data_IF_217437116409
#
_entry.id   IF_217437116409
#
_cell.length_a   1.000
_cell.length_b   1.000
_cell.length_c   1.000
_cell.angle_alpha   90.00
_cell.angle_beta   90.00
_cell.angle_gamma   90.00
#
_symmetry.space_group_name_H-M   'P 1'
#
loop_
_entity.id
_entity.type
_entity.pdbx_description
1 polymer ?
#
# COMPACT_ATOMS: atom_id res chain seq x y z
N UNK A 1 -14.00 23.64 -46.84
CA UNK A 1 -14.16 24.30 -46.32
C UNK A 1 -14.33 24.15 -44.82
N UNK A 2 -13.35 24.28 -43.38
CA UNK A 2 -13.25 24.08 -42.27
C UNK A 2 -14.53 23.55 -41.45
N UNK A 3 -14.39 22.84 -40.49
CA UNK A 3 -15.59 22.62 -39.07
C UNK A 3 -14.66 23.19 -38.01
N UNK A 4 -14.66 24.66 -38.18
CA UNK A 4 -14.31 25.11 -37.25
C UNK A 4 -14.50 26.08 -36.61
N UNK A 5 -16.55 26.29 -36.96
CA UNK A 5 -17.39 27.27 -37.08
C UNK A 5 -18.55 26.76 -37.11
N UNK A 6 -18.70 25.31 -36.29
CA UNK A 6 -19.92 25.54 -35.08
C UNK A 6 -19.47 24.39 -34.20
N UNK A 7 -20.09 25.04 -32.96
CA UNK A 7 -20.67 25.27 -32.29
C UNK A 7 -20.76 26.14 -30.72
N UNK A 8 -20.38 27.70 -30.83
CA UNK A 8 -20.46 28.21 -29.62
C UNK A 8 -21.99 28.55 -29.37
N UNK A 9 -22.89 28.78 -29.12
CA UNK A 9 -23.56 28.74 -28.33
C UNK A 9 -24.92 28.07 -27.80
N UNK A 10 -25.26 27.92 -26.52
CA UNK A 10 -26.24 27.80 -25.00
C UNK A 10 -25.22 28.16 -23.97
N UNK A 11 -24.72 29.72 -23.76
CA UNK A 11 -24.63 28.88 -21.98
C UNK A 11 -25.10 30.61 -21.29
N UNK A 12 -26.42 31.09 -21.59
CA UNK A 12 -26.43 32.13 -20.94
C UNK A 12 -27.96 32.59 -20.07
N UNK A 13 -27.38 32.88 -18.83
CA UNK A 13 -28.38 33.14 -17.50
C UNK A 13 -29.13 32.43 -16.85
N UNK A 14 -29.51 33.04 -15.28
CA UNK A 14 -28.98 33.40 -14.60
C UNK A 14 -29.95 33.09 -13.46
N UNK A 15 -29.52 33.09 -11.58
CA UNK A 15 -30.50 33.95 -10.85
C UNK A 15 -29.94 33.59 -9.64
N UNK A 16 -29.45 34.74 -8.90
CA UNK A 16 -29.24 35.12 -7.58
C UNK A 16 -30.63 35.56 -7.45
N UNK A 17 -30.68 35.47 -5.59
CA UNK A 17 -31.84 36.48 -4.66
C UNK A 17 -31.51 35.55 -3.57
N UNK A 18 -30.58 35.88 -2.47
CA UNK A 18 -31.07 37.03 -0.86
C UNK A 18 -31.69 36.81 -0.02
N UNK A 19 -31.05 37.22 0.95
CA UNK A 19 -32.57 37.63 2.29
C UNK A 19 -32.23 36.44 3.53
N UNK A 20 -31.73 36.41 4.56
CA UNK A 20 -31.55 37.84 5.71
C UNK A 20 -32.21 37.38 7.05
N UNK A 21 -31.77 38.26 8.10
CA UNK A 21 -32.18 38.73 9.21
C UNK A 21 -31.41 37.68 10.62
N UNK A 22 -30.66 38.31 11.16
CA UNK A 22 -31.04 39.57 12.05
C UNK A 22 -31.63 39.48 13.73
N UNK A 23 -31.19 39.55 14.64
CA UNK A 23 -31.38 39.51 15.99
C UNK A 23 -30.46 39.32 17.31
N UNK A 24 -29.45 40.31 18.04
CA UNK A 24 -29.65 40.40 18.91
C UNK A 24 -30.63 41.64 19.51
N UNK A 25 -30.87 42.03 20.47
CA UNK A 25 -30.12 41.52 22.14
C UNK A 25 -30.59 41.91 23.34
N UNK A 26 -30.61 41.77 25.12
CA UNK A 26 -30.69 42.49 26.09
C UNK A 26 -31.24 41.80 27.26
N UNK A 27 -31.01 42.36 28.63
CA UNK A 27 -31.78 42.28 29.98
C UNK A 27 -31.61 41.22 30.68
N UNK A 28 -30.52 41.65 31.86
CA UNK A 28 -30.66 43.14 32.74
C UNK A 28 -31.55 42.37 34.13
N UNK A 29 -30.83 42.69 34.88
CA UNK A 29 -31.31 43.32 36.53
C UNK A 29 -31.24 42.60 37.96
N UNK A 30 -30.18 42.42 38.63
CA UNK A 30 -30.58 43.13 40.06
C UNK A 30 -31.49 42.52 40.98
N UNK A 31 -30.47 42.14 42.07
CA UNK A 31 -31.45 42.20 43.12
C UNK A 31 -30.64 42.21 44.37
N UNK A 32 -30.15 43.36 44.99
CA UNK A 32 -29.84 43.79 46.48
C UNK A 32 -30.95 42.98 47.40
N UNK A 33 -30.10 42.38 48.87
CA UNK A 33 -30.75 42.15 50.24
C UNK A 33 -29.32 42.23 50.88
N UNK A 34 -29.88 43.46 51.26
CA UNK A 34 -29.09 43.22 53.00
C UNK A 34 -29.71 42.97 53.75
N UNK A 35 -29.17 42.92 54.87
CA UNK A 35 -29.51 42.84 56.26
C UNK A 35 -28.71 42.44 57.36
N UNK A 36 -27.89 43.16 57.99
CA UNK A 36 -26.99 42.85 59.33
C UNK A 36 -28.00 43.26 60.28
N UNK A 37 -27.72 42.72 62.18
CA UNK A 37 -26.60 41.88 62.52
C UNK A 37 -27.14 41.37 63.51
N UNK A 38 -26.56 39.84 63.80
CA UNK A 38 -26.96 39.65 65.52
C UNK A 38 -25.31 39.26 66.12
N UNK A 39 -24.86 40.13 67.04
CA UNK A 39 -23.50 39.27 67.73
C UNK A 39 -24.15 38.46 68.96
N UNK A 40 -23.75 37.02 68.89
CA UNK A 40 -23.48 36.73 69.62
C UNK A 40 -21.78 35.73 69.81
N UNK A 41 -21.08 36.47 71.39
CA UNK A 41 -20.12 36.02 71.58
C UNK A 41 -19.66 34.70 71.74
N UNK A 42 -18.88 33.88 71.29
CA UNK A 42 -18.15 32.63 71.66
C UNK A 42 -16.58 32.50 71.44
N UNK A 43 -16.24 32.62 72.29
CA UNK A 43 -15.04 31.88 72.15
C UNK A 43 -14.51 30.56 72.17
N UNK A 44 -14.38 30.26 70.68
CA UNK A 44 -13.64 28.80 70.94
C UNK A 44 -12.43 29.15 70.23
N UNK A 45 -11.50 28.11 70.51
CA UNK A 45 -9.84 27.93 70.29
C UNK A 45 -9.56 27.94 68.81
N UNK A 46 -8.92 28.78 67.53
CA UNK A 46 -8.03 28.47 66.83
C UNK A 46 -7.37 27.46 66.64
N UNK A 47 -7.87 26.15 66.78
CA UNK A 47 -7.21 25.52 66.11
C UNK A 47 -6.06 25.56 64.63
N UNK A 48 -4.59 25.50 64.69
CA UNK A 48 -4.25 25.82 63.65
C UNK A 48 -4.87 25.10 62.43
N UNK A 49 -5.30 25.57 61.31
CA UNK A 49 -5.75 25.03 59.93
C UNK A 49 -4.37 24.13 59.47
N UNK A 50 -4.07 23.01 59.14
CA UNK A 50 -3.43 22.24 58.66
C UNK A 50 -4.02 22.51 57.15
N UNK A 51 -3.38 23.17 56.70
CA UNK A 51 -3.29 23.35 55.03
C UNK A 51 -2.53 22.33 54.44
N UNK A 52 -3.99 21.30 54.22
CA UNK A 52 -3.66 20.02 53.70
C UNK A 52 -2.29 20.42 52.10
N UNK A 53 -1.72 19.65 52.24
CA UNK A 53 -0.96 20.12 50.92
C UNK A 53 -1.55 19.34 49.90
N UNK A 54 -2.25 20.94 48.91
CA UNK A 54 -2.78 20.45 47.96
C UNK A 54 -2.65 19.47 47.10
N UNK A 55 -3.68 18.31 47.22
CA UNK A 55 -4.05 17.13 46.11
C UNK A 55 -2.77 17.73 44.68
N UNK A 56 -1.83 17.22 44.54
CA UNK A 56 -1.33 17.24 43.35
C UNK A 56 -2.19 16.93 42.41
N UNK A 57 -3.07 17.67 41.36
CA UNK A 57 -3.80 17.10 40.30
C UNK A 57 -3.23 15.57 39.38
N UNK A 58 -3.83 14.82 40.10
CA UNK A 58 -3.92 13.55 39.23
C UNK A 58 -3.83 13.76 37.83
N UNK A 59 -2.64 14.01 37.03
CA UNK A 59 -3.07 13.64 35.73
C UNK A 59 -3.40 12.42 35.19
N UNK A 60 -4.20 12.88 34.53
CA UNK A 60 -4.99 11.41 33.72
C UNK A 60 -4.02 11.07 32.49
N UNK A 61 -3.79 9.36 32.53
CA UNK A 61 -2.81 9.13 30.91
C UNK A 61 -3.68 9.90 29.90
N UNK A 62 -3.09 10.55 28.96
CA UNK A 62 -3.71 10.56 27.43
C UNK A 62 -2.55 10.30 26.43
N UNK A 63 -3.30 9.80 25.47
CA UNK A 63 -2.80 9.42 24.45
C UNK A 63 -3.48 9.39 22.83
N UNK A 64 -2.53 9.79 21.53
CA UNK A 64 -2.51 10.04 20.27
C UNK A 64 -1.95 9.54 19.88
N UNK A 65 -2.68 9.10 18.48
CA UNK A 65 -1.80 8.28 17.61
C UNK A 65 -1.68 8.94 16.72
N UNK A 66 -0.43 8.63 15.62
CA UNK A 66 -1.07 8.74 13.84
C UNK A 66 -1.53 8.43 13.32
N UNK A 67 -2.11 9.18 12.48
CA UNK A 67 -2.67 8.63 11.12
C UNK A 67 -1.99 6.97 10.75
N UNK A 68 -2.95 6.25 10.53
CA UNK A 68 -2.20 5.14 9.54
C UNK A 68 -2.91 5.11 8.19
N UNK A 69 -2.65 4.46 6.93
CA UNK A 69 -3.23 4.72 5.56
C UNK A 69 -4.71 3.16 5.85
N UNK A 70 -5.29 3.51 4.85
CA UNK A 70 -6.26 3.05 5.25
C UNK A 70 -6.07 1.63 5.13
N UNK A 71 -4.54 1.26 3.94
CA UNK A 71 -4.25 -0.35 3.73
C UNK A 71 -2.90 0.01 3.89
N UNK A 72 -2.44 -1.01 4.26
CA UNK A 72 -1.11 -1.17 4.11
C UNK A 72 -0.70 -2.28 2.93
N UNK A 73 0.78 -1.93 2.34
CA UNK A 73 1.01 -2.86 1.27
C UNK A 73 2.60 -3.55 2.10
N UNK A 74 2.60 -5.10 1.44
CA UNK A 74 2.98 -6.05 1.31
C UNK A 74 4.45 -5.52 1.37
N UNK A 75 5.38 -5.61 2.11
CA UNK A 75 6.80 -5.19 2.19
C UNK A 75 6.97 -3.43 2.06
N UNK A 76 5.87 -2.69 2.05
CA UNK A 76 6.16 -1.30 2.14
C UNK A 76 6.20 -0.64 3.83
N UNK A 77 6.67 0.13 4.27
CA UNK A 77 7.21 0.65 5.35
C UNK A 77 6.21 1.60 5.97
N UNK A 78 5.56 1.89 6.72
CA UNK A 78 4.51 2.62 7.46
C UNK A 78 4.53 3.31 9.15
N UNK A 79 5.60 4.68 8.76
CA UNK A 79 5.29 4.91 10.39
C UNK A 79 4.14 5.12 11.32
N UNK A 80 4.19 4.92 11.95
CA UNK A 80 3.17 5.04 13.28
C UNK A 80 3.51 5.53 14.54
N UNK A 81 2.89 6.75 15.06
CA UNK A 81 3.36 6.86 16.46
C UNK A 81 2.33 7.37 17.17
N UNK A 82 2.78 6.77 18.47
CA UNK A 82 1.82 6.82 19.57
C UNK A 82 2.45 8.37 20.84
N UNK A 83 1.74 9.12 21.74
CA UNK A 83 2.13 10.35 22.05
C UNK A 83 1.59 10.17 23.41
N UNK A 84 2.10 9.68 24.55
CA UNK A 84 1.54 9.67 25.64
C UNK A 84 2.10 10.41 26.73
N UNK A 85 1.14 10.85 27.77
CA UNK A 85 0.94 12.14 28.27
C UNK A 85 0.50 12.01 29.90
N UNK A 86 1.62 12.03 30.49
CA UNK A 86 1.06 11.66 31.67
C UNK A 86 0.68 10.48 32.22
N UNK A 87 1.31 9.37 32.22
CA UNK A 87 1.54 7.87 32.15
C UNK A 87 2.55 7.72 32.27
N UNK A 88 3.77 8.42 33.08
CA UNK A 88 4.82 7.93 33.67
C UNK A 88 5.05 6.74 34.49
N UNK A 89 5.89 6.47 34.01
CA UNK A 89 6.20 4.95 34.53
C UNK A 89 5.30 3.68 33.48
N UNK A 90 4.39 4.29 32.43
CA UNK A 90 3.98 3.22 31.94
C UNK A 90 4.87 2.76 30.47
N UNK A 91 4.57 1.70 30.28
CA UNK A 91 5.56 0.80 28.96
C UNK A 91 4.57 0.86 27.61
N UNK A 92 4.96 1.57 26.76
CA UNK A 92 4.43 1.66 25.47
C UNK A 92 4.08 0.95 24.70
N UNK A 93 3.75 -0.08 24.18
CA UNK A 93 3.90 -1.76 23.76
C UNK A 93 3.01 -1.91 22.19
N UNK A 94 3.14 -1.89 21.16
CA UNK A 94 2.38 -2.28 19.90
C UNK A 94 3.06 -3.52 19.64
N UNK A 95 1.53 -4.39 19.36
CA UNK A 95 1.31 -5.71 18.96
C UNK A 95 0.70 -5.83 17.56
N UNK A 96 1.44 -6.37 16.78
CA UNK A 96 1.01 -6.45 15.34
C UNK A 96 1.37 -8.10 14.45
N UNK A 97 0.06 -8.57 14.57
CA UNK A 97 -0.22 -9.87 13.88
C UNK A 97 0.45 -10.99 14.97
N UNK A 98 0.66 -10.66 16.44
CA UNK A 98 1.27 -11.50 17.37
C UNK A 98 3.00 -11.32 17.58
N UNK A 99 3.60 -10.09 16.45
CA UNK A 99 4.36 -10.06 16.49
C UNK A 99 4.48 -8.24 17.45
N UNK A 100 5.29 -8.40 18.75
CA UNK A 100 5.48 -7.38 19.88
C UNK A 100 6.54 -6.79 19.74
N UNK A 101 6.46 -5.36 19.91
CA UNK A 101 7.21 -4.47 19.36
C UNK A 101 7.31 -3.51 20.70
N UNK A 102 7.97 -3.20 21.59
CA UNK A 102 8.38 -2.27 22.83
C UNK A 102 8.82 -0.87 22.21
N UNK A 103 8.28 -0.59 22.63
CA UNK A 103 8.99 1.22 22.21
C UNK A 103 9.24 2.08 23.19
N UNK A 104 8.79 1.70 24.70
CA UNK A 104 10.14 2.43 25.41
C UNK A 104 8.73 2.37 26.70
N UNK A 105 9.49 3.19 28.06
CA UNK A 105 8.49 3.56 28.58
C UNK A 105 8.18 4.67 28.90
N UNK A 106 7.76 5.78 29.38
CA UNK A 106 7.44 7.30 30.05
C UNK A 106 7.97 7.63 31.17
N UNK A 107 8.92 8.36 31.02
CA UNK A 107 9.72 8.63 31.58
C UNK A 107 9.44 10.31 32.58
N UNK A 108 8.12 10.80 32.20
CA UNK A 108 7.96 12.04 32.34
C UNK A 108 6.56 12.54 32.23
N UNK A 109 5.57 13.32 32.55
CA UNK A 109 4.51 14.05 32.44
C UNK A 109 4.12 14.35 31.68
N UNK A 110 5.22 15.19 30.94
CA UNK A 110 4.67 15.48 29.55
C UNK A 110 4.90 14.80 28.41
N UNK A 111 4.45 15.47 27.26
CA UNK A 111 4.11 14.69 25.87
C UNK A 111 5.91 13.86 25.93
N UNK A 112 5.48 12.67 25.73
CA UNK A 112 6.86 11.77 25.30
C UNK A 112 6.33 10.88 23.49
N UNK A 113 6.67 10.71 22.31
CA UNK A 113 6.54 10.41 21.56
C UNK A 113 7.14 8.73 21.20
N UNK A 114 6.87 7.78 21.05
CA UNK A 114 7.07 6.88 20.48
C UNK A 114 6.99 6.67 18.93
N UNK A 115 8.05 5.83 18.28
CA UNK A 115 7.88 5.76 16.77
C UNK A 115 8.09 4.53 16.30
N UNK A 116 7.27 3.37 15.68
CA UNK A 116 7.00 2.65 15.51
C UNK A 116 6.84 2.38 13.39
N UNK A 117 7.56 1.50 12.84
CA UNK A 117 8.02 0.88 12.20
C UNK A 117 6.80 -0.25 11.26
N UNK A 118 6.21 0.08 10.86
CA UNK A 118 5.21 -1.36 10.71
C UNK A 118 5.99 -1.59 8.95
N UNK A 119 6.17 -2.82 8.41
CA UNK A 119 6.63 -3.52 7.54
C UNK A 119 6.26 -4.60 7.78
N UNK A 120 4.95 -4.96 6.68
CA UNK A 120 4.28 -6.05 7.53
C UNK A 120 4.92 -7.17 6.43
N UNK A 121 5.51 -8.15 6.59
CA UNK A 121 5.75 -9.50 5.67
C UNK A 121 4.87 -10.42 4.96
N UNK A 122 3.50 -10.27 5.25
CA UNK A 122 2.44 -11.00 4.65
C UNK A 122 0.94 -10.11 4.39
N UNK A 123 0.32 -10.66 3.41
CA UNK A 123 -0.73 -9.78 3.05
C UNK A 123 -1.64 -10.43 3.89
N UNK A 124 -3.26 -9.38 4.15
CA UNK A 124 -4.23 -10.22 4.19
C UNK A 124 -4.73 -9.11 5.73
N UNK A 125 -5.81 -9.53 6.93
CA UNK A 125 -6.15 -8.61 8.11
C UNK A 125 -5.49 -8.67 8.84
N UNK A 126 -4.77 -8.24 9.35
CA UNK A 126 -4.22 -7.89 10.83
C UNK A 126 -4.63 -7.15 11.83
N UNK A 127 -4.28 -7.30 13.25
CA UNK A 127 -4.64 -6.95 14.38
C UNK A 127 -3.60 -5.57 14.76
N UNK A 128 -4.03 -4.33 14.52
CA UNK A 128 -3.09 -3.57 15.70
C UNK A 128 -3.50 -3.55 16.80
N UNK A 129 -2.81 -3.46 18.07
CA UNK A 129 -2.70 -2.96 19.38
C UNK A 129 -1.76 -2.66 20.00
N UNK A 130 -2.21 -1.35 20.65
CA UNK A 130 -1.54 -0.60 21.40
C UNK A 130 -1.64 -0.70 23.09
N UNK A 131 -0.76 -1.38 23.78
CA UNK A 131 -1.26 -1.65 25.45
C UNK A 131 -0.07 -0.54 26.00
N UNK A 132 -0.48 0.36 27.12
CA UNK A 132 0.19 0.74 28.11
C UNK A 132 -0.24 -0.04 29.09
N UNK A 133 1.08 -0.93 29.35
CA UNK A 133 1.31 -2.09 30.47
C UNK A 133 0.21 -2.73 29.79
N UNK A 134 -0.40 -3.08 30.54
CA UNK A 134 -1.65 -4.59 30.35
C UNK A 134 -3.03 -3.51 29.71
N UNK A 135 -3.26 -2.07 29.86
CA UNK A 135 -4.45 -1.66 29.18
C UNK A 135 -4.41 -1.60 27.59
N UNK A 136 -5.43 -1.74 27.26
CA UNK A 136 -5.33 -1.49 25.40
C UNK A 136 -6.19 0.14 25.38
N UNK A 137 -5.07 0.86 24.98
CA UNK A 137 -5.36 2.04 24.79
C UNK A 137 -5.49 2.43 23.20
N UNK A 138 -5.06 1.59 22.38
CA UNK A 138 -5.51 1.63 20.69
C UNK A 138 -5.99 0.23 20.08
N UNK A 139 -6.71 -0.15 19.17
CA UNK A 139 -7.24 -1.24 18.71
C UNK A 139 -8.08 -0.72 17.73
N UNK A 140 -6.96 -1.08 16.30
CA UNK A 140 -7.31 -1.21 15.26
C UNK A 140 -7.57 -2.39 14.38
N UNK A 141 -8.36 -3.10 13.37
CA UNK A 141 -7.93 -3.85 11.86
C UNK A 141 -7.58 -3.23 10.95
N UNK A 142 -6.16 -3.70 10.39
CA UNK A 142 -5.43 -3.01 9.23
C UNK A 142 -5.51 -4.10 8.31
N UNK A 143 -5.93 -3.66 6.90
CA UNK A 143 -5.69 -4.78 6.04
C UNK A 143 -4.14 -4.59 5.34
N UNK A 144 -3.52 -5.46 4.83
CA UNK A 144 -2.56 -5.43 3.84
C UNK A 144 -2.86 -5.96 2.48
N UNK A 145 -2.62 -5.55 1.74
CA UNK A 145 -2.68 -5.53 0.46
C UNK A 145 -1.19 -6.31 0.00
N UNK A 146 -1.47 -6.86 -1.35
CA UNK A 146 -0.56 -7.65 -2.20
C UNK A 146 0.38 -6.41 -2.53
N UNK A 147 1.75 -6.92 -2.62
CA UNK A 147 2.95 -5.74 -3.38
C UNK A 147 2.66 -6.20 -4.74
N UNK A 148 2.11 -4.64 -5.43
CA UNK A 148 2.24 -4.63 -7.14
C UNK A 148 0.55 -3.89 -7.81
N UNK A 149 0.12 -4.25 -8.75
CA UNK A 149 -1.45 -3.18 -9.13
C UNK A 149 -2.50 -4.51 -9.36
N UNK A 150 -3.38 -4.12 -8.56
CA UNK A 150 -4.68 -4.79 -8.93
C UNK A 150 -5.48 -3.85 -10.30
N UNK A 151 -4.98 -3.06 -10.66
CA UNK A 151 -5.93 -2.03 -11.55
C UNK A 151 -5.79 -3.37 -12.84
N UNK A 152 -7.17 -3.78 -12.65
CA UNK A 152 -7.71 -4.47 -14.54
C UNK A 152 -8.56 -3.64 -14.96
N UNK A 153 -8.34 -2.15 -15.08
CA UNK A 153 -9.33 -1.35 -15.73
C UNK A 153 -8.66 -0.93 -17.15
N UNK A 154 -9.40 -1.60 -18.02
CA UNK A 154 -9.23 -1.50 -19.67
C UNK A 154 -9.07 -2.77 -20.28
N UNK A 155 -9.12 -2.63 -21.43
CA UNK A 155 -9.18 -3.86 -22.15
C UNK A 155 -7.13 -4.07 -23.10
N UNK A 156 -6.61 -3.34 -22.40
CA UNK A 156 -5.24 -3.54 -23.31
C UNK A 156 -4.31 -4.26 -23.04
N UNK A 157 -3.63 -4.60 -23.38
CA UNK A 157 -2.49 -6.34 -23.45
C UNK A 157 -1.41 -5.87 -24.29
N UNK A 158 -0.20 -6.77 -23.77
CA UNK A 158 1.02 -6.69 -24.69
C UNK A 158 0.82 -8.45 -24.77
N UNK A 159 1.30 -9.09 -26.34
CA UNK A 159 1.83 -10.28 -26.16
C UNK A 159 3.34 -10.63 -25.73
N UNK A 160 3.11 -11.85 -24.75
CA UNK A 160 4.19 -12.71 -24.39
C UNK A 160 4.42 -14.23 -25.47
N UNK A 161 5.84 -14.23 -25.69
CA UNK A 161 5.94 -15.07 -26.68
C UNK A 161 7.33 -15.44 -26.34
N UNK A 162 7.85 -17.17 -26.95
CA UNK A 162 9.57 -17.09 -27.16
C UNK A 162 10.70 -15.88 -27.38
N UNK A 163 9.55 -14.60 -27.89
CA UNK A 163 10.46 -14.41 -28.87
C UNK A 163 10.37 -12.49 -28.37
N UNK A 164 9.90 -12.52 -27.06
CA UNK A 164 9.66 -11.49 -26.26
C UNK A 164 9.37 -11.51 -24.81
N UNK A 165 10.26 -10.62 -23.84
CA UNK A 165 10.10 -11.42 -22.24
C UNK A 165 9.14 -10.05 -22.10
N UNK A 166 8.78 -9.34 -20.91
CA UNK A 166 8.07 -8.52 -20.28
C UNK A 166 8.65 -8.79 -18.69
N UNK A 167 8.46 -7.14 -18.37
CA UNK A 167 9.35 -7.28 -17.10
C UNK A 167 8.28 -5.68 -16.00
N UNK A 168 7.79 -6.04 -14.64
CA UNK A 168 7.53 -5.09 -14.29
C UNK A 168 8.51 -4.91 -12.85
N UNK A 169 8.99 -3.64 -12.50
CA UNK A 169 10.07 -3.64 -10.98
C UNK A 169 8.62 -3.39 -9.97
N UNK A 170 9.38 -3.80 -9.12
CA UNK A 170 8.62 -3.56 -7.72
C UNK A 170 10.13 -3.17 -6.58
N UNK A 171 9.19 -2.02 -5.98
CA UNK A 171 10.47 -1.96 -4.75
C UNK A 171 9.62 -2.30 -3.13
N UNK A 172 11.18 -2.97 -2.42
CA UNK A 172 10.88 -3.21 -0.99
C UNK A 172 11.46 -2.51 -0.12
N UNK A 173 10.81 -2.20 0.95
CA UNK A 173 11.09 -1.07 2.14
C UNK A 173 11.40 -1.99 3.22
N UNK A 174 10.82 -3.23 3.48
CA UNK A 174 11.06 -4.44 4.85
C UNK A 174 11.64 -5.82 4.13
N UNK A 175 11.66 -6.56 4.55
CA UNK A 175 11.83 -8.18 4.41
C UNK A 175 10.69 -8.51 3.86
N UNK A 176 9.90 -9.32 3.01
CA UNK A 176 8.86 -10.09 2.64
C UNK A 176 9.26 -11.51 2.44
N UNK A 177 8.48 -12.56 2.46
CA UNK A 177 8.76 -13.78 1.65
C UNK A 177 7.44 -13.64 1.16
N UNK A 178 8.05 -14.07 -0.18
CA UNK A 178 7.09 -14.66 -1.33
C UNK A 178 6.66 -16.01 -1.85
N UNK A 179 5.66 -16.20 -2.01
CA UNK A 179 5.67 -17.59 -2.17
C UNK A 179 4.17 -17.42 -3.67
N UNK A 180 3.80 -16.28 -3.97
CA UNK A 180 3.06 -16.54 -5.57
C UNK A 180 3.54 -15.52 -6.20
N UNK A 181 3.35 -15.10 -7.55
CA UNK A 181 3.07 -13.92 -8.20
C UNK A 181 1.51 -13.95 -8.92
N UNK A 182 0.82 -13.45 -8.82
CA UNK A 182 -0.40 -13.34 -9.54
C UNK A 182 -0.57 -12.31 -11.00
N UNK A 183 -0.97 -12.58 -12.00
CA UNK A 183 -0.53 -12.25 -12.98
C UNK A 183 -2.36 -12.00 -13.79
N UNK A 184 -2.68 -11.01 -14.24
CA UNK A 184 -3.91 -10.43 -15.10
C UNK A 184 -3.56 -10.78 -16.37
N UNK A 185 -3.76 -11.97 -17.22
CA UNK A 185 -3.44 -12.49 -18.32
C UNK A 185 -4.75 -13.50 -19.60
N UNK A 186 -4.17 -13.41 -20.37
CA UNK A 186 -5.45 -14.31 -21.16
C UNK A 186 -4.12 -15.01 -22.09
N UNK A 187 -4.85 -16.64 -22.10
CA UNK A 187 -4.02 -17.45 -22.71
C UNK A 187 -4.49 -18.08 -24.40
N UNK A 188 -3.73 -17.99 -25.08
CA UNK A 188 -4.21 -18.44 -26.74
C UNK A 188 -4.05 -19.46 -26.72
N UNK A 189 -4.89 -20.34 -26.79
CA UNK A 189 -4.78 -21.86 -27.74
C UNK A 189 -4.56 -21.88 -29.08
N UNK A 190 -5.02 -21.12 -30.10
CA UNK A 190 -5.38 -21.46 -31.20
C UNK A 190 -4.42 -21.68 -31.74
N UNK A 191 -3.03 -21.08 -31.34
CA UNK A 191 -1.66 -20.99 -32.19
C UNK A 191 -0.71 -21.67 -30.83
N UNK A 192 -0.46 -22.04 -29.88
CA UNK A 192 0.12 -22.55 -28.92
C UNK A 192 0.63 -24.20 -29.08
N UNK A 193 1.60 -24.27 -28.94
CA UNK A 193 2.55 -25.69 -28.95
C UNK A 193 1.75 -26.36 -27.67
N UNK A 194 1.67 -27.33 -27.59
CA UNK A 194 1.32 -27.79 -26.20
C UNK A 194 2.54 -27.85 -25.03
N UNK A 195 3.77 -28.17 -25.73
CA UNK A 195 4.70 -27.51 -24.58
C UNK A 195 4.98 -26.80 -24.53
N UNK A 196 4.57 -25.52 -24.57
CA UNK A 196 4.47 -24.16 -24.57
C UNK A 196 4.06 -23.71 -22.69
N UNK A 197 5.51 -23.36 -22.08
CA UNK A 197 5.01 -22.72 -20.54
C UNK A 197 5.20 -21.59 -20.25
N UNK A 198 4.56 -20.52 -19.72
CA UNK A 198 4.72 -19.70 -19.20
C UNK A 198 5.10 -19.68 -17.88
N UNK A 199 6.23 -18.29 -18.01
CA UNK A 199 7.41 -18.18 -16.41
C UNK A 199 7.15 -17.31 -16.24
N UNK A 200 7.11 -17.32 -15.29
CA UNK A 200 7.48 -16.05 -14.31
C UNK A 200 8.56 -16.42 -13.28
N UNK A 201 9.03 -14.89 -13.52
CA UNK A 201 10.52 -15.47 -12.39
C UNK A 201 10.97 -13.96 -11.40
N UNK A 202 11.32 -14.07 -10.56
CA UNK A 202 11.58 -12.50 -9.87
C UNK A 202 13.14 -12.67 -10.04
N UNK A 203 13.70 -11.38 -10.53
CA UNK A 203 15.24 -11.01 -10.01
C UNK A 203 15.41 -9.70 -9.86
N UNK A 204 16.72 -10.28 -9.28
CA UNK A 204 17.14 -8.82 -8.55
C UNK A 204 17.23 -7.67 -9.46
N UNK A 205 17.18 -6.01 -9.53
CA UNK A 205 17.14 -5.36 -9.86
C UNK A 205 19.20 -4.92 -10.55
N UNK A 206 19.55 -4.68 -11.67
CA UNK A 206 20.61 -4.46 -11.90
C UNK A 206 20.86 -3.05 -12.62
N UNK A 207 21.02 -1.93 -12.15
CA UNK A 207 21.08 -0.09 -12.67
C UNK A 207 19.62 -0.57 -13.32
N UNK A 208 18.26 -0.73 -13.00
CA UNK A 208 17.38 -0.34 -13.37
C UNK A 208 16.82 -1.15 -14.82
N UNK A 209 16.72 -2.63 -14.22
CA UNK A 209 17.12 -3.34 -15.59
C UNK A 209 17.06 -4.68 -14.72
N UNK A 210 16.41 -5.85 -15.14
CA UNK A 210 16.37 -7.12 -14.74
C UNK A 210 17.46 -7.56 -14.79
N UNK A 211 18.08 -8.28 -13.58
CA UNK A 211 19.60 -8.90 -13.48
C UNK A 211 19.41 -10.78 -14.22
N UNK A 212 20.79 -10.65 -14.49
CA UNK A 212 20.87 -12.26 -14.86
C UNK A 212 20.04 -13.15 -14.26
N UNK A 213 20.88 -13.21 -12.94
CA UNK A 213 20.48 -14.29 -11.89
C UNK A 213 18.80 -14.28 -11.38
N UNK A 214 18.55 -15.65 -11.33
CA UNK A 214 17.02 -15.78 -11.07
C UNK A 214 16.95 -16.33 -9.48
N UNK A 215 15.88 -15.04 -8.93
CA UNK A 215 16.13 -15.52 -7.53
C UNK A 215 15.13 -16.82 -7.13
N UNK A 216 14.08 -16.60 -7.59
CA UNK A 216 12.69 -17.71 -7.82
C UNK A 216 12.23 -17.69 -9.23
N UNK A 217 11.39 -18.88 -9.69
CA UNK A 217 10.82 -19.24 -10.74
C UNK A 217 9.73 -20.46 -10.96
N UNK A 218 8.93 -19.76 -11.46
CA UNK A 218 7.53 -20.85 -11.68
C UNK A 218 6.50 -20.96 -12.77
N UNK A 219 6.31 -22.09 -13.35
CA UNK A 219 6.29 -22.59 -14.57
C UNK A 219 4.87 -22.99 -14.83
N UNK A 220 3.93 -22.64 -15.64
CA UNK A 220 2.31 -22.67 -15.78
C UNK A 220 2.35 -23.34 -17.09
N UNK A 221 1.65 -24.78 -17.46
CA UNK A 221 1.31 -25.14 -19.05
C UNK A 221 0.18 -24.32 -19.48
N UNK A 222 0.61 -24.19 -20.65
CA UNK A 222 -0.78 -23.75 -21.63
C UNK A 222 -1.72 -24.43 -21.94
N UNK A 223 -2.57 -24.95 -21.26
CA UNK A 223 -3.44 -26.61 -21.45
C UNK A 223 -4.79 -25.77 -21.95
N UNK A 224 -4.93 -24.46 -21.73
CA UNK A 224 -6.46 -23.88 -21.64
C UNK A 224 -6.41 -22.64 -22.54
N UNK A 225 -7.45 -22.43 -23.43
CA UNK A 225 -7.73 -20.55 -24.17
C UNK A 225 -8.19 -20.30 -22.67
N UNK A 226 -7.98 -19.07 -22.82
CA UNK A 226 -9.02 -17.67 -21.96
C UNK A 226 -8.59 -17.03 -22.69
N UNK A 227 -10.34 -16.85 -23.19
CA UNK A 227 -10.26 -15.30 -24.18
C UNK A 227 -10.44 -14.20 -23.47
N UNK A 228 -10.59 -14.49 -22.63
CA UNK A 228 -10.97 -13.27 -21.41
C UNK A 228 -9.31 -13.47 -20.49
N UNK A 229 -9.29 -11.93 -20.29
CA UNK A 229 -7.98 -12.16 -19.50
C UNK A 229 -8.55 -11.97 -18.01
N UNK A 230 -7.99 -12.88 -17.36
CA UNK A 230 -8.26 -13.82 -15.58
C UNK A 230 -6.71 -13.68 -15.05
N UNK A 231 -7.06 -13.83 -13.63
CA UNK A 231 -5.73 -13.74 -12.95
C UNK A 231 -5.47 -15.23 -12.48
N UNK A 232 -3.98 -15.28 -13.25
CA UNK A 232 -3.20 -16.45 -13.21
C UNK A 232 -2.32 -16.33 -12.12
N UNK A 233 -1.50 -17.33 -10.99
CA UNK A 233 -0.83 -17.49 -9.98
C UNK A 233 0.04 -18.68 -10.58
N UNK A 234 1.22 -18.02 -9.95
CA UNK A 234 2.34 -18.72 -10.28
C UNK A 234 2.70 -19.02 -8.76
N UNK A 235 2.84 -20.17 -8.35
CA UNK A 235 3.26 -20.63 -7.02
C UNK A 235 4.54 -21.06 -7.54
N UNK A 236 5.33 -20.99 -6.31
CA UNK A 236 6.75 -21.06 -6.53
C UNK A 236 6.86 -22.25 -5.89
N UNK A 237 7.65 -23.12 -6.44
CA UNK A 237 8.11 -24.95 -5.10
C UNK A 237 8.56 -24.29 -3.76
N UNK A 238 9.52 -23.09 -3.64
CA UNK A 238 9.77 -22.90 -2.51
C UNK A 238 9.50 -21.07 -2.17
N UNK A 239 9.48 -21.03 -0.77
CA UNK A 239 9.40 -19.21 -0.85
C UNK A 239 10.66 -18.75 -1.01
N UNK A 240 10.72 -17.83 -1.69
CA UNK A 240 11.51 -16.72 -1.82
C UNK A 240 11.36 -15.41 -0.65
N UNK A 241 13.06 -15.26 0.10
CA UNK A 241 12.61 -14.11 1.03
C UNK A 241 13.50 -13.31 0.21
N UNK A 242 13.42 -11.88 0.51
CA UNK A 242 13.78 -10.70 -0.32
C UNK A 242 13.75 -9.65 0.53
N UNK A 243 15.14 -9.21 0.55
CA UNK A 243 15.14 -8.30 1.28
C UNK A 243 15.27 -6.50 1.06
N UNK A 244 15.48 -5.84 1.68
CA UNK A 244 14.93 -4.44 1.27
C UNK A 244 15.75 -3.89 -0.02
N UNK A 245 15.37 -2.97 -1.29
CA UNK A 245 15.51 -3.21 -2.17
C UNK A 245 14.42 -2.78 -3.53
N UNK A 246 15.28 -2.90 -4.96
CA UNK A 246 14.00 -3.59 -6.52
C UNK A 246 14.46 -4.50 -6.90
N UNK A 247 13.41 -5.29 -7.41
CA UNK A 247 13.33 -6.44 -7.61
C UNK A 247 12.49 -6.25 -9.09
N UNK A 248 12.55 -7.33 -10.11
CA UNK A 248 11.64 -7.68 -11.04
C UNK A 248 10.88 -8.53 -11.65
N UNK A 249 9.66 -8.35 -11.61
CA UNK A 249 8.71 -9.95 -11.96
C UNK A 249 8.96 -9.79 -13.41
N UNK A 250 9.57 -11.13 -14.14
CA UNK A 250 10.02 -11.45 -15.11
C UNK A 250 8.90 -12.50 -16.05
N UNK A 251 8.11 -11.95 -17.14
CA UNK A 251 7.41 -13.14 -17.81
C UNK A 251 7.37 -13.20 -18.79
N UNK A 252 7.62 -14.49 -18.98
CA UNK A 252 8.32 -15.21 -20.89
C UNK A 252 7.30 -16.17 -21.01
N UNK A 253 7.88 -17.01 -22.39
CA UNK A 253 7.14 -18.64 -22.52
C UNK A 253 8.79 -18.80 -22.93
N UNK A 254 8.65 -20.41 -22.55
CA UNK A 254 9.20 -21.44 -22.99
C UNK A 254 8.16 -22.49 -23.85
N UNK A 255 9.46 -22.85 -25.14
CA UNK A 255 8.84 -24.43 -25.41
C UNK A 255 10.16 -25.33 -25.72
N UNK A 256 9.78 -26.67 -25.60
CA UNK A 256 10.46 -27.77 -25.52
C UNK A 256 10.79 -27.77 -27.29
N UNK A 257 10.19 -27.98 -27.96
CA UNK A 257 10.38 -28.02 -29.05
C UNK A 257 10.14 -26.84 -30.55
N UNK A 258 11.63 -26.18 -30.72
CA UNK A 258 11.99 -25.32 -31.53
C UNK A 258 11.73 -25.54 -32.94
N UNK A 259 10.82 -26.71 -33.46
CA UNK A 259 10.52 -26.61 -35.40
C UNK A 259 9.03 -25.63 -35.55
N UNK A 260 8.95 -25.67 -34.33
CA UNK A 260 7.25 -24.19 -34.88
C UNK A 260 7.20 -23.42 -33.70
N UNK A 261 7.78 -21.96 -33.79
CA UNK A 261 7.67 -20.77 -33.23
C UNK A 261 6.61 -20.65 -33.20
N UNK A 262 5.93 -20.27 -32.63
CA UNK A 262 4.65 -19.48 -31.99
C UNK A 262 4.47 -18.09 -31.31
N UNK A 263 4.53 -17.15 -31.88
CA UNK A 263 4.81 -15.94 -31.73
C UNK A 263 3.84 -15.00 -30.67
N UNK A 264 2.50 -15.35 -30.83
CA UNK A 264 1.47 -14.66 -29.58
C UNK A 264 0.89 -16.12 -28.65
N UNK A 265 1.65 -16.40 -27.61
CA UNK A 265 1.54 -17.75 -26.81
C UNK A 265 0.27 -16.77 -25.42
N UNK A 266 0.56 -15.99 -24.94
CA UNK A 266 -0.03 -15.27 -23.71
C UNK A 266 -0.35 -13.60 -23.85
N UNK A 267 -1.28 -12.95 -23.50
CA UNK A 267 -1.54 -11.57 -23.43
C UNK A 267 -1.53 -11.10 -21.98
N UNK A 268 -0.69 -10.54 -21.49
CA UNK A 268 -0.44 -9.53 -20.10
C UNK A 268 -1.22 -8.77 -20.40
N UNK A 269 -1.68 -8.38 -19.29
CA UNK A 269 -2.80 -6.78 -18.92
C UNK A 269 -2.12 -5.67 -18.77
N UNK A 270 -2.58 -5.00 -18.88
CA UNK A 270 -2.02 -3.62 -18.76
C UNK A 270 -3.12 -2.38 -18.48
N UNK A 271 -2.87 -1.45 -17.99
CA UNK A 271 -3.52 -0.32 -18.02
C UNK A 271 -2.79 1.14 -18.22
N UNK A 272 -2.96 2.11 -19.49
CA UNK A 272 -2.43 3.53 -19.76
C UNK A 272 -3.35 4.40 -19.85
N UNK A 273 -2.86 5.68 -19.14
CA UNK A 273 -3.92 6.72 -18.37
C UNK A 273 -4.19 7.64 -20.23
N UNK A 274 -3.96 7.32 -20.91
CA UNK A 274 -4.27 7.62 -22.43
C UNK A 274 -3.41 8.34 -22.76
N UNK A 275 -2.57 9.06 -22.46
CA UNK A 275 -1.73 9.95 -22.27
C UNK A 275 -0.33 9.36 -23.28
N UNK A 276 -0.20 9.52 -24.65
CA UNK A 276 0.77 8.71 -25.29
C UNK A 276 2.08 9.98 -25.90
N UNK A 277 2.14 10.89 -25.32
CA UNK A 277 3.33 11.90 -24.65
C UNK A 277 4.06 11.83 -23.60
N UNK A 278 3.40 11.10 -22.88
CA UNK A 278 4.22 10.56 -21.36
C UNK A 278 5.32 9.72 -21.72
N UNK A 279 6.68 10.07 -21.20
CA UNK A 279 7.72 8.78 -21.71
C UNK A 279 7.45 7.25 -20.84
N UNK A 280 7.74 6.35 -21.28
CA UNK A 280 8.03 5.10 -20.60
C UNK A 280 8.01 4.95 -18.83
N UNK A 281 7.02 4.16 -18.13
CA UNK A 281 7.67 4.27 -17.18
C UNK A 281 9.06 3.12 -16.86
N UNK A 282 9.72 3.86 -15.71
CA UNK A 282 11.47 3.39 -15.94
C UNK A 282 10.96 1.99 -14.88
N UNK A 283 9.93 1.50 -14.41
CA UNK A 283 9.01 0.29 -13.61
C UNK A 283 8.86 -1.02 -14.53
N UNK A 284 8.87 -0.83 -15.98
CA UNK A 284 8.52 -1.91 -17.43
C UNK A 284 9.91 -2.13 -18.16
N UNK A 285 9.93 -2.72 -18.77
CA UNK A 285 11.10 -2.80 -19.55
C UNK A 285 10.15 -4.44 -20.35
N UNK A 286 10.98 -4.29 -21.75
CA UNK A 286 10.72 -5.13 -22.92
C UNK A 286 12.37 -5.63 -22.90
N UNK A 287 12.13 -6.96 -23.30
CA UNK A 287 13.50 -7.98 -23.85
C UNK A 287 12.76 -8.02 -25.55
N UNK A 288 13.47 -7.97 -26.16
CA UNK A 288 12.97 -8.99 -27.39
C UNK A 288 14.24 -9.93 -27.96
N UNK A 289 13.98 -11.03 -28.34
CA UNK A 289 14.74 -11.90 -28.05
C UNK A 289 15.45 -11.78 -29.84
N UNK A 290 16.88 -12.13 -29.80
CA UNK A 290 17.29 -12.52 -31.20
C UNK A 290 17.18 -13.98 -31.90
N UNK A 291 16.95 -14.41 -32.55
CA UNK A 291 17.01 -15.47 -33.14
C UNK A 291 18.23 -16.02 -33.42
N UNK A 292 19.43 -17.41 -32.68
CA UNK A 292 20.68 -17.41 -33.00
C UNK A 292 20.48 -18.58 -33.81
N UNK A 293 20.44 -18.53 -35.12
CA UNK A 293 20.87 -19.68 -36.14
C UNK A 293 21.50 -20.93 -35.74
N UNK A 294 22.92 -20.64 -34.98
CA UNK A 294 23.93 -21.76 -34.47
C UNK A 294 22.97 -22.27 -33.68
N UNK A 295 22.45 -21.81 -32.76
CA UNK A 295 22.26 -22.81 -31.24
C UNK A 295 20.30 -23.00 -31.43
N UNK A 296 20.18 -22.42 -32.57
CA UNK A 296 18.56 -23.00 -33.01
C UNK A 296 17.68 -22.35 -32.08
N UNK A 297 18.10 -21.13 -31.31
CA UNK A 297 17.29 -20.65 -30.04
C UNK A 297 17.05 -19.13 -29.86
N UNK A 298 16.18 -18.70 -29.58
CA UNK A 298 16.07 -17.16 -29.19
C UNK A 298 17.06 -16.99 -28.11
N UNK A 299 18.00 -16.06 -28.41
CA UNK A 299 18.52 -15.65 -27.57
C UNK A 299 18.56 -14.51 -26.39
N UNK A 300 18.63 -13.82 -25.10
CA UNK A 300 18.82 -12.36 -24.71
C UNK A 300 19.19 -11.21 -25.14
N UNK A 301 18.47 -10.41 -25.56
CA UNK A 301 18.89 -9.12 -26.46
C UNK A 301 19.42 -8.10 -24.93
N UNK A 302 18.63 -6.94 -24.77
CA UNK A 302 18.60 -5.66 -24.10
C UNK A 302 17.26 -5.61 -23.67
N UNK A 303 16.92 -5.40 -22.59
CA UNK A 303 15.95 -4.65 -21.83
C UNK A 303 15.88 -3.31 -21.91
N UNK A 304 14.56 -2.86 -22.99
CA UNK A 304 14.30 -1.80 -23.26
C UNK A 304 12.61 -1.35 -22.48
N UNK A 305 12.33 0.30 -22.50
CA UNK A 305 11.70 0.70 -22.35
C UNK A 305 10.47 0.62 -23.17
N UNK A 306 9.14 0.38 -22.63
CA UNK A 306 8.39 0.14 -23.95
C UNK A 306 7.36 1.49 -23.80
N UNK A 307 7.18 1.85 -24.72
CA UNK A 307 6.14 2.79 -25.14
C UNK A 307 5.05 3.44 -24.35
N UNK A 308 5.25 4.38 -23.66
CA UNK A 308 4.25 5.59 -22.87
C UNK A 308 4.30 4.48 -21.44
N UNK A 309 3.57 5.61 -20.43
CA UNK A 309 3.71 4.66 -18.86
C UNK A 309 2.29 4.07 -19.05
N UNK A 310 2.52 2.97 -18.59
CA UNK A 310 1.74 1.82 -18.40
C UNK A 310 1.99 1.49 -17.12
N UNK A 311 0.94 0.36 -16.88
CA UNK A 311 1.00 -0.61 -15.50
C UNK A 311 0.51 -1.27 -15.05
N UNK A 312 0.99 -2.87 -15.50
CA UNK A 312 0.74 -4.03 -15.68
C UNK A 312 -0.06 -4.90 -14.06
N UNK A 313 -1.25 -5.42 -14.61
CA UNK A 313 -1.68 -6.09 -13.22
C UNK A 313 -1.05 -7.53 -12.94
N UNK A 314 -0.05 -7.06 -12.28
CA UNK A 314 0.51 -7.99 -11.04
C UNK A 314 0.96 -7.65 -9.88
N UNK A 315 0.93 -9.13 -9.05
CA UNK A 315 0.69 -8.96 -8.05
C UNK A 315 1.64 -10.09 -7.12
N UNK A 316 2.64 -9.44 -6.46
CA UNK A 316 3.26 -10.71 -5.46
C UNK A 316 2.69 -11.06 -3.82
N UNK A 317 2.40 -12.30 -3.86
CA UNK A 317 1.70 -12.46 -2.56
C UNK A 317 2.92 -13.30 -1.83
N UNK A 318 2.43 -13.19 -0.33
CA UNK A 318 3.60 -14.50 0.58
C UNK A 318 2.61 -15.67 1.01
N UNK A 319 1.63 -15.86 0.48
CA UNK A 319 0.50 -16.81 0.49
C UNK A 319 0.84 -17.73 -0.88
N UNK A 320 0.29 -18.97 -0.87
CA UNK A 320 0.05 -19.89 -1.80
C UNK A 320 -1.45 -19.65 -2.25
N UNK A 321 -1.43 -19.74 -3.99
CA UNK A 321 -3.19 -19.57 -4.15
C UNK A 321 -3.64 -20.59 -5.35
#
# INVERSE_FOLDING_TARGET
MNEKERMLLAFGLLLLVLGGCIGGPTGGNITEGGSIPLNVSGNEVQLPVVTQPSQSEQCEPTYQFSELPANGILGRSVQFSVTARCASGKTIILNIDGTREIGGQVTTDDPVIFNFILSPAREGTKQLVVWSDNDVIYNRTWVVLPLGSTDTSGNKNDPVSVKEWIATRFDIDGTINVKSVGVYMRRLYSQTMESSMVVAEIRPDNNGRPGENQLAVSMIPITETTLTPNWIYFNFPQTVTLGPGSYWVVFRVTQETQDQIVSDVVNVHYTFGGDTTKPASSNIKKMNLQWDNSKRRFVETSWEPLAYDRTYAVVLSGIEH
#
